data_IF_456590898298
#
_entry.id   IF_456590898298
#
_cell.length_a   1.000
_cell.length_b   1.000
_cell.length_c   1.000
_cell.angle_alpha   90.00
_cell.angle_beta   90.00
_cell.angle_gamma   90.00
#
_symmetry.space_group_name_H-M   'P 1'
#
loop_
_entity.id
_entity.type
_entity.pdbx_description
1 polymer ?
#
# COMPACT_ATOMS: atom_id res chain seq x y z
N UNK A 1 -36.11 -23.08 7.94
CA UNK A 1 -35.10 -23.42 7.10
C UNK A 1 -34.56 -22.22 6.30
N UNK A 2 -33.83 -20.70 6.09
CA UNK A 2 -33.38 -20.11 5.42
C UNK A 2 -32.11 -19.79 4.77
N UNK A 3 -31.86 -20.64 3.85
CA UNK A 3 -30.56 -21.05 2.84
C UNK A 3 -30.16 -19.46 2.96
N UNK A 4 -28.59 -19.45 3.73
CA UNK A 4 -27.58 -18.30 3.43
C UNK A 4 -26.85 -19.11 2.33
N UNK A 5 -27.30 -17.81 1.17
CA UNK A 5 -26.37 -17.72 -0.20
C UNK A 5 -25.28 -17.44 0.06
N UNK A 6 -24.01 -18.10 0.23
CA UNK A 6 -22.85 -18.11 0.04
C UNK A 6 -22.75 -17.24 -1.38
N UNK A 7 -22.34 -16.14 -1.55
CA UNK A 7 -21.82 -15.43 -2.94
C UNK A 7 -20.27 -15.36 -2.93
N UNK A 8 -20.00 -16.72 -3.32
CA UNK A 8 -18.60 -17.29 -3.83
C UNK A 8 -18.46 -16.78 -5.49
N UNK A 9 -18.07 -15.96 -5.40
CA UNK A 9 -17.42 -15.94 -6.45
C UNK A 9 -16.92 -14.11 -6.48
N UNK A 10 -15.27 -13.90 -5.91
CA UNK A 10 -14.58 -12.93 -6.22
C UNK A 10 -13.55 -13.25 -7.34
N UNK A 11 -14.05 -12.99 -8.71
CA UNK A 11 -12.71 -13.39 -9.76
C UNK A 11 -11.89 -12.18 -9.25
N UNK A 12 -10.82 -12.73 -9.09
CA UNK A 12 -9.21 -12.29 -9.51
C UNK A 12 -9.76 -10.98 -10.08
N UNK A 13 -9.70 -9.66 -9.78
CA UNK A 13 -9.26 -8.32 -10.43
C UNK A 13 -8.34 -8.15 -10.88
N UNK A 14 -7.59 -8.28 -12.20
CA UNK A 14 -6.80 -8.55 -12.74
C UNK A 14 -5.53 -6.70 -12.63
N UNK A 15 -6.13 -5.98 -12.21
CA UNK A 15 -5.38 -4.59 -11.64
C UNK A 15 -5.15 -4.94 -10.34
N UNK A 16 -5.79 -5.15 -9.60
CA UNK A 16 -5.45 -5.45 -8.44
C UNK A 16 -4.40 -6.53 -8.27
N UNK A 17 -4.33 -7.60 -8.56
CA UNK A 17 -2.85 -8.62 -8.92
C UNK A 17 -1.99 -7.44 -9.22
N UNK A 18 -1.82 -6.81 -10.23
CA UNK A 18 -0.82 -5.90 -10.46
C UNK A 18 -0.43 -5.11 -9.94
N UNK A 19 -1.40 -4.67 -8.90
CA UNK A 19 -1.46 -3.79 -7.95
C UNK A 19 -0.46 -4.09 -6.95
N UNK A 20 -0.89 -5.37 -5.93
CA UNK A 20 -0.47 -6.27 -5.03
C UNK A 20 1.29 -6.65 -5.58
N UNK A 21 1.44 -7.04 -6.92
CA UNK A 21 2.89 -7.48 -7.02
C UNK A 21 3.62 -6.18 -7.29
N UNK A 22 3.40 -4.93 -7.48
CA UNK A 22 3.89 -3.54 -7.71
C UNK A 22 4.48 -2.84 -6.60
N UNK A 23 3.80 -3.14 -5.38
CA UNK A 23 3.52 -3.43 -4.17
C UNK A 23 5.22 -3.73 -3.73
N UNK A 24 4.77 -5.23 -3.44
CA UNK A 24 5.57 -6.09 -3.38
C UNK A 24 7.29 -5.89 -3.65
N UNK A 25 7.23 -5.48 -4.85
CA UNK A 25 8.24 -5.44 -6.02
C UNK A 25 9.07 -3.74 -5.26
N UNK A 26 8.13 -3.10 -4.79
CA UNK A 26 8.78 -1.51 -4.19
C UNK A 26 9.25 -1.91 -3.04
N UNK A 27 8.72 -2.74 -2.26
CA UNK A 27 9.27 -2.98 -0.41
C UNK A 27 10.20 -3.69 -1.23
N UNK A 28 10.65 -4.93 -1.65
CA UNK A 28 11.67 -5.37 -1.85
C UNK A 28 12.85 -4.43 -2.02
N UNK A 29 12.26 -3.90 -3.62
CA UNK A 29 13.46 -3.57 -3.80
C UNK A 29 14.39 -1.95 -2.63
N UNK A 30 13.80 -1.88 -1.49
CA UNK A 30 14.03 -1.03 -0.21
C UNK A 30 14.22 -1.71 0.68
N UNK A 31 14.37 -3.05 0.91
CA UNK A 31 14.60 -4.00 2.12
C UNK A 31 16.10 -3.82 2.75
N UNK A 32 15.95 -3.98 3.96
CA UNK A 32 17.00 -3.56 4.91
C UNK A 32 18.07 -4.84 4.78
N UNK A 33 17.51 -5.72 4.17
CA UNK A 33 18.59 -7.10 4.30
C UNK A 33 17.50 -8.39 3.51
N UNK A 34 17.90 -9.26 3.17
CA UNK A 34 17.10 -10.46 2.55
C UNK A 34 16.25 -11.88 3.38
N UNK A 35 16.44 -11.56 4.75
CA UNK A 35 15.83 -12.37 5.59
C UNK A 35 14.19 -12.45 5.19
N UNK A 36 14.08 -14.23 5.52
CA UNK A 36 12.32 -14.21 5.34
C UNK A 36 11.66 -13.67 6.12
N UNK A 37 11.87 -12.87 7.84
CA UNK A 37 11.20 -11.89 8.00
C UNK A 37 11.00 -11.02 7.31
N UNK A 38 11.87 -9.85 6.86
CA UNK A 38 11.43 -8.80 6.26
C UNK A 38 10.88 -8.88 4.44
N UNK A 39 11.27 -10.26 3.75
CA UNK A 39 10.49 -10.91 2.80
C UNK A 39 8.98 -11.17 2.91
N UNK A 40 8.54 -11.75 4.09
CA UNK A 40 7.13 -11.79 4.55
C UNK A 40 6.00 -10.99 5.10
N UNK A 41 7.27 -9.57 5.81
CA UNK A 41 6.59 -8.22 6.20
C UNK A 41 5.71 -7.66 4.67
N UNK A 42 6.97 -7.62 3.68
CA UNK A 42 6.82 -6.64 2.37
C UNK A 42 5.48 -7.39 1.80
N UNK A 43 5.16 -8.55 2.07
CA UNK A 43 4.01 -9.29 1.11
C UNK A 43 3.17 -8.86 1.76
N UNK A 44 3.15 -9.00 3.62
CA UNK A 44 1.87 -8.21 4.31
C UNK A 44 1.56 -7.03 4.13
N UNK A 45 2.31 -6.52 4.12
CA UNK A 45 2.46 -5.15 4.14
C UNK A 45 1.67 -4.69 2.72
N UNK A 46 1.91 -5.59 1.79
CA UNK A 46 1.13 -5.27 0.00
C UNK A 46 0.12 -5.67 0.39
N UNK A 47 -0.52 -6.73 1.08
CA UNK A 47 -1.50 -7.31 1.10
C UNK A 47 -2.99 -6.63 2.03
N UNK A 48 -1.94 -5.96 2.80
CA UNK A 48 -2.76 -5.14 3.55
C UNK A 48 -3.11 -3.48 3.17
N UNK A 49 -2.48 -3.40 2.07
CA UNK A 49 -2.79 -2.27 0.86
C UNK A 49 -4.18 -2.43 0.14
N UNK A 50 -4.57 -4.08 0.18
CA UNK A 50 -6.00 -4.37 -0.62
C UNK A 50 -6.72 -3.91 0.55
N UNK A 51 -6.60 -3.65 1.44
CA UNK A 51 -8.36 -3.22 2.53
C UNK A 51 -8.73 -1.90 1.81
N UNK A 52 -9.50 -1.32 2.77
CA UNK A 52 -10.27 -0.16 2.47
C UNK A 52 -10.03 0.82 3.85
N UNK A 53 -9.20 0.48 4.76
CA UNK A 53 -8.70 1.28 5.94
C UNK A 53 -7.55 2.16 5.72
N UNK A 54 -7.11 2.53 6.95
CA UNK A 54 -5.56 3.36 6.91
C UNK A 54 -4.74 2.04 6.92
N UNK A 55 -3.41 1.83 6.45
CA UNK A 55 -2.75 0.61 6.56
C UNK A 55 -2.38 -0.28 7.76
N UNK A 56 -2.22 0.99 8.83
CA UNK A 56 -1.99 0.57 10.08
C UNK A 56 -3.16 0.00 10.97
N UNK A 57 -4.52 -0.07 10.49
CA UNK A 57 -5.34 -0.68 10.97
C UNK A 57 -5.75 -2.07 9.93
N UNK A 58 -5.75 -1.83 8.79
CA UNK A 58 -5.47 -3.38 7.73
C UNK A 58 -4.81 -4.38 8.39
N UNK A 59 -3.60 -3.55 9.13
CA UNK A 59 -2.70 -4.58 9.64
C UNK A 59 -2.43 -4.62 11.00
N UNK A 60 -3.51 -4.18 11.63
CA UNK A 60 -3.99 -4.23 13.14
C UNK A 60 -2.97 -4.18 14.13
N UNK A 61 -2.53 -3.07 13.38
CA UNK A 61 -1.22 -2.37 14.53
C UNK A 61 -2.34 -1.35 15.67
N UNK A 62 -1.72 -0.81 16.91
CA UNK A 62 -2.61 0.11 17.55
C UNK A 62 -2.90 1.62 16.94
N UNK A 63 -1.36 1.79 16.38
CA UNK A 63 -2.04 3.50 15.55
C UNK A 63 -0.66 3.36 14.50
N UNK A 64 -0.73 4.55 14.21
CA UNK A 64 0.26 4.62 13.11
C UNK A 64 1.81 5.54 13.18
N UNK A 65 1.98 5.47 14.52
CA UNK A 65 3.47 5.51 14.82
C UNK A 65 4.32 4.58 15.01
N UNK A 66 3.59 2.70 15.27
CA UNK A 66 3.74 1.80 15.47
C UNK A 66 4.01 1.33 14.04
N UNK A 67 3.42 1.55 12.82
CA UNK A 67 3.73 0.98 11.65
C UNK A 67 5.03 1.91 11.13
N UNK A 68 5.16 3.54 11.49
CA UNK A 68 6.10 4.33 11.01
C UNK A 68 7.56 3.59 11.31
N UNK A 69 7.50 3.24 12.65
CA UNK A 69 8.39 2.40 12.99
C UNK A 69 8.93 1.31 12.40
N UNK A 70 7.83 0.70 12.50
CA UNK A 70 8.00 -0.64 11.35
C UNK A 70 8.68 -0.48 9.86
N UNK A 71 8.20 0.27 9.75
CA UNK A 71 9.12 0.97 7.96
C UNK A 71 10.26 1.27 8.60
N UNK A 72 10.60 2.48 9.44
CA UNK A 72 12.02 2.58 9.44
C UNK A 72 12.97 1.33 9.90
N UNK A 73 12.68 0.68 10.58
CA UNK A 73 13.16 -0.45 11.02
C UNK A 73 13.73 -1.63 9.76
N UNK A 74 12.52 -1.72 8.89
CA UNK A 74 12.88 -2.97 7.82
C UNK A 74 13.07 -2.35 6.39
N UNK A 75 12.64 -0.99 6.20
CA UNK A 75 12.64 -0.23 5.12
C UNK A 75 12.93 1.15 5.16
N UNK A 76 14.20 1.40 5.90
CA UNK A 76 15.24 2.47 6.05
C UNK A 76 15.29 3.46 5.17
N UNK A 77 15.78 2.83 3.75
CA UNK A 77 15.97 3.90 2.72
C UNK A 77 14.38 4.47 1.91
N UNK A 78 13.33 3.52 2.23
CA UNK A 78 11.89 3.96 2.04
C UNK A 78 11.15 4.72 2.68
N UNK A 79 11.66 4.87 4.08
CA UNK A 79 10.69 5.53 4.95
C UNK A 79 11.45 6.57 5.41
N UNK A 80 13.14 6.74 4.40
CA UNK A 80 13.62 8.21 4.55
C UNK A 80 13.08 8.72 3.59
N UNK A 81 12.93 8.68 2.41
CA UNK A 81 12.08 9.37 1.41
C UNK A 81 10.58 9.87 2.05
N UNK A 82 9.85 9.31 2.82
CA UNK A 82 8.82 10.06 3.36
C UNK A 82 8.55 10.96 4.31
N UNK A 83 9.14 12.67 3.62
CA UNK A 83 9.61 13.28 4.52
C UNK A 83 8.36 14.19 4.74
N UNK A 84 7.40 14.11 3.95
CA UNK A 84 6.09 14.71 4.49
C UNK A 84 4.93 14.10 5.18
N UNK A 85 5.75 13.14 6.37
CA UNK A 85 4.81 12.50 6.84
C UNK A 85 3.49 12.06 6.26
N UNK A 86 3.37 11.46 4.99
CA UNK A 86 2.47 11.32 3.67
C UNK A 86 2.23 9.57 4.53
N UNK A 87 0.71 9.74 4.69
CA UNK A 87 -0.23 8.45 4.95
C UNK A 87 0.53 7.59 4.32
N UNK A 88 1.00 5.80 5.23
CA UNK A 88 2.10 5.17 4.14
C UNK A 88 1.63 4.66 3.02
N UNK A 89 0.55 4.17 3.12
CA UNK A 89 -0.83 3.94 1.74
C UNK A 89 -0.41 4.93 1.11
N UNK A 90 -0.81 6.12 0.85
CA UNK A 90 -0.89 7.09 0.26
C UNK A 90 0.95 7.58 -0.64
N UNK A 91 1.95 6.93 0.15
CA UNK A 91 3.40 6.74 0.14
C UNK A 91 3.86 6.31 -0.91
N UNK A 92 3.17 5.38 -0.84
CA UNK A 92 3.16 3.78 -1.55
C UNK A 92 2.97 3.79 -2.93
N UNK A 93 1.74 4.48 -3.18
CA UNK A 93 1.15 4.76 -5.04
C UNK A 93 2.19 5.75 -5.00
N UNK A 94 2.45 6.81 -4.17
CA UNK A 94 3.64 7.79 -4.90
C UNK A 94 4.50 7.10 -5.84
N UNK A 95 5.04 6.32 -5.00
CA UNK A 95 6.27 5.96 -4.86
C UNK A 95 6.08 5.04 -6.31
N UNK A 96 5.33 4.60 -6.43
CA UNK A 96 4.66 3.72 -7.83
C UNK A 96 4.80 4.87 -8.89
N UNK A 97 3.92 5.90 -9.01
CA UNK A 97 3.62 6.59 -10.08
C UNK A 97 4.82 7.13 -10.81
N UNK A 98 5.97 7.76 -9.49
CA UNK A 98 6.65 8.40 -9.76
C UNK A 98 8.51 7.14 -10.50
N UNK A 99 8.02 5.74 -9.97
CA UNK A 99 8.79 4.98 -11.01
C UNK A 99 8.19 4.39 -12.50
N UNK A 100 6.90 4.90 -12.54
CA UNK A 100 6.47 4.36 -14.28
C UNK A 100 7.11 5.62 -14.90
N UNK A 101 7.22 6.77 -14.47
CA UNK A 101 6.89 8.52 -14.68
C UNK A 101 5.63 8.73 -14.94
N UNK A 102 4.45 8.20 -14.56
CA UNK A 102 3.29 8.79 -14.80
C UNK A 102 2.91 9.55 -13.84
N UNK A 103 2.25 10.77 -14.32
CA UNK A 103 1.63 11.85 -13.22
C UNK A 103 0.41 11.37 -13.05
N UNK A 104 -0.42 10.68 -13.51
CA UNK A 104 -1.90 10.34 -13.39
C UNK A 104 -1.38 8.81 -12.36
N UNK A 105 -2.00 8.25 -11.34
CA UNK A 105 -1.69 7.25 -10.64
C UNK A 105 -3.19 5.97 -11.73
N UNK A 106 -2.20 4.61 -11.18
CA UNK A 106 -2.38 3.63 -11.64
C UNK A 106 -3.33 2.41 -11.11
N UNK A 107 -3.23 3.02 -9.73
CA UNK A 107 -3.76 2.25 -8.67
C UNK A 107 -5.35 2.69 -9.07
N UNK A 108 -6.31 1.29 -8.79
CA UNK A 108 -7.53 1.33 -8.80
C UNK A 108 -8.02 1.55 -7.28
N UNK A 109 -6.93 1.65 -6.45
CA UNK A 109 -7.55 2.15 -4.98
C UNK A 109 -8.14 3.74 -4.76
N UNK A 110 -7.20 4.28 -5.41
CA UNK A 110 -7.04 5.79 -5.87
C UNK A 110 -8.27 6.43 -5.97
N UNK A 111 -9.14 5.83 -6.87
CA UNK A 111 -10.29 5.98 -7.41
C UNK A 111 -11.85 6.59 -6.25
N UNK A 112 -11.27 5.49 -5.13
CA UNK A 112 -12.21 5.57 -3.92
C UNK A 112 -11.38 6.29 -2.84
N UNK A 113 -10.53 6.83 -2.91
CA UNK A 113 -9.97 7.54 -1.86
C UNK A 113 -10.25 8.73 -1.74
N UNK A 114 -10.56 9.38 -0.34
CA UNK A 114 -11.43 10.67 -0.28
C UNK A 114 -9.81 11.55 -0.55
N UNK A 115 -8.88 11.26 -0.09
CA UNK A 115 -7.21 12.20 -0.62
C UNK A 115 -7.20 12.51 -2.21
N UNK A 116 -7.89 11.92 -2.83
CA UNK A 116 -7.42 11.65 -4.41
C UNK A 116 -7.71 13.25 -4.85
N UNK A 117 -8.50 14.11 -4.91
CA UNK A 117 -8.26 15.20 -5.71
C UNK A 117 -6.96 16.21 -4.61
N UNK A 118 -6.82 15.93 -3.95
CA UNK A 118 -5.64 16.25 -2.88
C UNK A 118 -3.94 15.49 -3.68
N UNK A 119 -4.60 14.90 -4.81
CA UNK A 119 -3.14 14.18 -5.28
C UNK A 119 -3.25 14.70 -6.49
N UNK A 120 -4.57 15.01 -7.32
CA UNK A 120 -4.45 14.81 -8.58
C UNK A 120 -5.38 16.27 -8.67
N UNK A 121 -5.41 17.40 -8.24
CA UNK A 121 -6.58 18.56 -7.98
C UNK A 121 -5.16 19.35 -8.65
N UNK A 122 -5.61 20.60 -9.42
CA UNK A 122 -4.83 21.79 -10.06
C UNK A 122 -4.03 22.04 -8.98
N UNK A 123 -2.78 22.19 -9.28
CA UNK A 123 -2.00 23.22 -8.04
C UNK A 123 -2.59 24.45 -8.34
N UNK A 124 -2.63 24.95 -7.29
CA UNK A 124 -2.67 26.85 -6.98
C UNK A 124 -1.60 27.30 -6.29
#
# INVERSE_FOLDING_TARGET
MRTVQLKTETALNPGRMDEFDDLIRLLNDHRRDDSLETQQLAIFIALSCMGNNHLWQDMMLPNRETLSRLMTTHFPALAAKNIGDMKWKKFFYRQLCERENILICKSPSCGICTDYEKCFGPET
#
